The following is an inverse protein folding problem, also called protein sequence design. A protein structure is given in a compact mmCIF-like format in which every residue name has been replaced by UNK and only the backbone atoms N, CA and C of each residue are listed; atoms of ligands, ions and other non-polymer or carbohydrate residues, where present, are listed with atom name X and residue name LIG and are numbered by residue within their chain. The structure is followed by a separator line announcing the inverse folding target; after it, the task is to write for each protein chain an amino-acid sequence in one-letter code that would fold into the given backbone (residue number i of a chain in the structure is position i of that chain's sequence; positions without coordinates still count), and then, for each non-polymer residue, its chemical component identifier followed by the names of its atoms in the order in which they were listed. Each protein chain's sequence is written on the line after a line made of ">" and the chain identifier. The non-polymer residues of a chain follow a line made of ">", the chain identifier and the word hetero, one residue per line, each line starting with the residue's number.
data_IF_587937476076
#
_entry.id   IF_587937476076
#
_cell.length_a   1.000
_cell.length_b   1.000
_cell.length_c   1.000
_cell.angle_alpha   90.00
_cell.angle_beta   90.00
_cell.angle_gamma   90.00
#
_symmetry.space_group_name_H-M   'P 1'
#
loop_
_entity.id
_entity.type
_entity.pdbx_description
1 polymer ?
#
# COMPACT_ATOMS: atom_id res chain seq x y z
N UNK A 1 -28.28 -0.67 -20.21
CA UNK A 1 -27.20 -1.01 -21.52
C UNK A 1 -26.04 -0.16 -21.39
N UNK A 2 -25.30 1.05 -20.20
CA UNK A 2 -24.26 1.43 -20.01
C UNK A 2 -23.52 1.22 -19.03
N UNK A 3 -23.30 0.11 -18.51
CA UNK A 3 -22.07 -0.39 -17.96
C UNK A 3 -21.27 -1.05 -18.19
N UNK A 4 -20.98 -1.27 -19.26
CA UNK A 4 -19.99 -2.16 -20.33
C UNK A 4 -18.96 -1.38 -21.08
N UNK A 5 -18.78 -0.26 -20.96
CA UNK A 5 -17.53 0.55 -21.65
C UNK A 5 -16.63 0.78 -20.54
N UNK A 6 -16.85 0.63 -19.46
CA UNK A 6 -15.59 1.34 -18.47
C UNK A 6 -14.30 -0.20 -18.45
N UNK A 7 -14.74 -1.38 -18.48
CA UNK A 7 -14.22 -2.41 -18.30
C UNK A 7 -13.27 -2.95 -19.61
N UNK A 8 -13.09 -2.20 -20.43
CA UNK A 8 -12.92 -2.83 -22.07
C UNK A 8 -11.60 -2.10 -22.49
N UNK A 9 -11.15 -1.10 -21.85
CA UNK A 9 -10.25 -0.09 -22.59
C UNK A 9 -9.35 -0.87 -21.40
N UNK A 10 -8.63 -1.37 -20.71
CA UNK A 10 -7.85 -1.10 -20.05
C UNK A 10 -7.17 -2.72 -20.89
N UNK A 11 -8.30 -3.84 -21.04
CA UNK A 11 -7.60 -5.32 -21.79
C UNK A 11 -7.14 -4.93 -23.12
N UNK A 12 -7.98 -4.22 -24.12
CA UNK A 12 -7.56 -3.53 -25.52
C UNK A 12 -6.29 -3.07 -25.46
N UNK A 13 -5.42 -1.80 -24.20
CA UNK A 13 -4.36 -1.02 -24.15
C UNK A 13 -3.45 -2.26 -23.62
N UNK A 14 -3.61 -2.94 -23.07
CA UNK A 14 -2.57 -4.31 -22.43
C UNK A 14 -2.20 -5.27 -23.50
N UNK A 15 -3.33 -5.65 -24.37
CA UNK A 15 -2.94 -6.91 -25.45
C UNK A 15 -1.99 -6.02 -26.14
N UNK A 16 -2.43 -4.71 -26.87
CA UNK A 16 -1.36 -4.33 -27.87
C UNK A 16 -0.02 -4.11 -27.55
N UNK A 17 -0.17 -3.37 -25.75
CA UNK A 17 1.45 -3.23 -25.88
C UNK A 17 2.27 -4.72 -25.89
N UNK A 18 1.50 -5.71 -25.21
CA UNK A 18 2.58 -7.08 -25.20
C UNK A 18 2.94 -7.69 -26.41
N UNK A 19 2.48 -7.37 -27.46
CA UNK A 19 2.49 -7.34 -28.91
C UNK A 19 3.80 -6.61 -29.67
N UNK A 20 3.95 -6.04 -28.92
CA UNK A 20 5.28 -5.07 -29.33
C UNK A 20 6.50 -4.97 -28.71
N UNK A 21 6.61 -6.21 -27.49
CA UNK A 21 7.76 -6.12 -26.63
C UNK A 21 8.31 -7.57 -26.32
N UNK A 22 8.27 -8.41 -27.26
CA UNK A 22 8.62 -9.74 -27.08
C UNK A 22 9.82 -10.20 -28.75
N UNK A 23 11.02 -9.52 -28.83
CA UNK A 23 11.64 -9.76 -29.62
C UNK A 23 12.86 -10.81 -28.99
N UNK A 24 13.11 -12.09 -28.83
CA UNK A 24 14.59 -12.94 -28.55
C UNK A 24 15.13 -12.68 -29.74
N UNK A 25 16.85 -12.53 -29.99
CA UNK A 25 18.02 -12.75 -31.20
C UNK A 25 17.44 -14.06 -32.12
N UNK A 26 17.09 -13.77 -33.13
CA UNK A 26 17.38 -14.81 -34.20
C UNK A 26 19.13 -15.50 -34.16
N UNK A 27 19.34 -17.41 -34.18
CA UNK A 27 19.87 -17.43 -34.53
C UNK A 27 19.73 -17.94 -36.17
N UNK A 28 20.86 -18.35 -36.96
CA UNK A 28 21.14 -18.27 -38.22
C UNK A 28 20.03 -19.83 -38.30
N UNK A 29 19.15 -19.93 -39.40
CA UNK A 29 19.11 -20.66 -40.59
C UNK A 29 18.80 -20.79 -41.92
N UNK A 30 18.73 -20.65 -42.98
CA UNK A 30 18.62 -21.26 -43.99
C UNK A 30 17.85 -20.28 -45.36
N UNK A 31 18.29 -19.55 -46.10
CA UNK A 31 17.52 -19.64 -47.47
C UNK A 31 16.80 -20.18 -47.97
N UNK A 32 16.10 -19.83 -48.53
CA UNK A 32 15.91 -20.05 -50.45
C UNK A 32 14.35 -20.98 -50.22
N UNK A 33 12.98 -20.27 -50.58
CA UNK A 33 12.25 -20.16 -51.43
C UNK A 33 11.57 -19.00 -51.27
N UNK A 34 11.08 -18.67 -52.62
CA UNK A 34 10.35 -17.16 -53.29
C UNK A 34 9.10 -18.24 -53.43
N UNK A 35 8.05 -17.41 -52.91
CA UNK A 35 6.51 -17.59 -53.56
C UNK A 35 5.71 -16.57 -53.75
N UNK A 36 4.96 -16.46 -54.41
CA UNK A 36 4.50 -14.95 -55.15
C UNK A 36 3.32 -14.42 -54.25
N UNK A 37 3.04 -12.92 -53.63
CA UNK A 37 2.25 -12.56 -53.25
C UNK A 37 1.25 -12.07 -53.42
N UNK A 38 -0.14 -12.33 -53.05
CA UNK A 38 -0.94 -11.58 -53.09
C UNK A 38 -1.28 -10.38 -52.59
N UNK A 39 -1.79 -8.98 -53.71
CA UNK A 39 -2.05 -7.52 -53.28
C UNK A 39 -2.79 -8.15 -51.78
N UNK A 40 -2.84 -7.51 -50.96
CA UNK A 40 -3.60 -7.27 -50.09
C UNK A 40 -2.92 -6.75 -48.94
N UNK A 41 -2.23 -5.86 -48.46
CA UNK A 41 -1.25 -5.92 -47.48
C UNK A 41 -1.80 -5.80 -46.03
N UNK A 42 -1.73 -6.77 -45.22
CA UNK A 42 -1.69 -7.33 -43.78
C UNK A 42 -0.78 -8.30 -43.66
N UNK A 43 0.77 -8.10 -43.73
CA UNK A 43 1.68 -9.22 -43.30
C UNK A 43 1.24 -9.26 -41.38
N UNK A 44 0.35 -10.70 -41.65
CA UNK A 44 0.42 -11.66 -39.79
C UNK A 44 1.74 -12.65 -40.30
N UNK A 45 2.83 -12.03 -39.63
CA UNK A 45 4.12 -13.01 -39.17
C UNK A 45 3.11 -13.63 -38.03
N UNK A 46 3.29 -15.07 -38.57
CA UNK A 46 3.49 -16.31 -37.56
C UNK A 46 2.50 -17.38 -38.16
N UNK A 47 3.08 -18.73 -38.95
CA UNK A 47 2.76 -20.23 -39.36
C UNK A 47 1.29 -19.93 -40.29
N UNK A 48 1.81 -19.86 -41.71
CA UNK A 48 0.75 -19.98 -42.53
C UNK A 48 1.14 -21.72 -42.64
N UNK A 49 0.84 -22.44 -42.00
CA UNK A 49 0.26 -23.52 -42.23
C UNK A 49 -1.26 -24.28 -41.83
N UNK A 50 -1.84 -24.19 -42.85
CA UNK A 50 -3.13 -24.97 -42.33
C UNK A 50 -4.56 -24.31 -41.74
N UNK A 51 -4.37 -23.08 -41.90
CA UNK A 51 -5.91 -22.46 -41.24
C UNK A 51 -7.25 -22.21 -42.13
N UNK A 52 -7.96 -23.10 -42.04
CA UNK A 52 -9.38 -23.39 -42.87
C UNK A 52 -10.20 -21.60 -42.61
N UNK A 53 -9.89 -20.61 -43.31
CA UNK A 53 -10.44 -19.27 -42.76
C UNK A 53 -11.51 -18.90 -42.50
N UNK A 54 -12.49 -20.22 -42.93
CA UNK A 54 -14.34 -20.38 -42.32
C UNK A 54 -14.54 -20.97 -41.67
N UNK A 55 -13.53 -21.61 -41.25
CA UNK A 55 -13.95 -22.29 -39.44
C UNK A 55 -13.32 -22.15 -38.31
N UNK A 56 -11.98 -21.21 -38.53
CA UNK A 56 -10.94 -21.03 -37.39
C UNK A 56 -11.98 -20.08 -36.54
N UNK A 57 -11.88 -20.68 -35.34
CA UNK A 57 -12.64 -19.53 -34.04
C UNK A 57 -12.08 -18.20 -33.70
N UNK A 58 -10.29 -18.10 -34.09
CA UNK A 58 -9.67 -17.16 -34.15
C UNK A 58 -10.06 -15.77 -35.36
N UNK A 59 -9.90 -16.66 -36.50
CA UNK A 59 -10.02 -15.82 -37.86
C UNK A 59 -11.57 -14.81 -37.81
N UNK A 60 -12.58 -15.84 -37.17
CA UNK A 60 -14.14 -15.31 -37.16
C UNK A 60 -14.33 -14.36 -35.94
N UNK A 61 -13.10 -14.20 -34.97
CA UNK A 61 -13.12 -13.05 -34.10
C UNK A 61 -12.08 -12.03 -34.08
N UNK A 62 -11.26 -12.45 -35.22
CA UNK A 62 -10.97 -11.17 -36.02
C UNK A 62 -11.47 -10.59 -36.78
N UNK A 63 -12.09 -11.38 -38.03
CA UNK A 63 -13.11 -10.61 -38.33
C UNK A 63 -13.91 -9.37 -37.50
N UNK A 64 -14.54 -9.84 -36.68
CA UNK A 64 -15.77 -9.37 -35.70
C UNK A 64 -14.42 -8.11 -35.16
N UNK A 65 -13.71 -8.29 -34.82
CA UNK A 65 -12.53 -6.84 -34.25
C UNK A 65 -12.49 -5.77 -35.41
N UNK A 66 -11.96 -6.41 -36.41
CA UNK A 66 -11.80 -5.08 -37.87
C UNK A 66 -13.07 -4.48 -38.00
N UNK A 67 -14.24 -5.25 -38.40
CA UNK A 67 -15.35 -5.06 -38.15
C UNK A 67 -15.96 -3.74 -36.97
N UNK A 68 -15.83 -3.62 -35.86
CA UNK A 68 -15.85 -3.17 -34.77
C UNK A 68 -14.89 -1.67 -34.73
N UNK A 69 -13.81 -2.46 -35.36
CA UNK A 69 -12.53 -1.10 -35.32
C UNK A 69 -12.75 -0.16 -36.70
N UNK A 70 -13.53 -0.60 -37.56
CA UNK A 70 -14.02 0.06 -38.62
C UNK A 70 -15.44 1.18 -38.37
N UNK A 71 -15.88 0.60 -37.40
CA UNK A 71 -17.02 1.05 -36.57
C UNK A 71 -16.93 2.32 -36.00
N UNK A 72 -15.62 2.62 -35.65
CA UNK A 72 -14.91 3.88 -34.50
C UNK A 72 -14.93 4.98 -34.66
N UNK A 73 -14.45 5.26 -35.92
CA UNK A 73 -14.69 6.74 -36.28
C UNK A 73 -15.59 7.43 -36.57
N UNK A 74 -16.79 6.52 -37.50
CA UNK A 74 -18.52 6.74 -37.49
C UNK A 74 -18.96 7.11 -35.93
N UNK A 75 -18.51 6.01 -34.55
CA UNK A 75 -19.27 6.21 -33.90
C UNK A 75 -18.41 7.43 -33.15
N UNK A 76 -17.53 7.80 -33.23
CA UNK A 76 -16.56 9.24 -32.52
C UNK A 76 -17.31 10.38 -33.58
N UNK A 77 -17.62 10.23 -34.54
CA UNK A 77 -18.19 11.36 -35.55
C UNK A 77 -19.52 11.78 -35.06
N UNK A 78 -20.04 10.45 -35.21
CA UNK A 78 -21.46 10.53 -34.48
C UNK A 78 -21.77 11.17 -32.57
N UNK A 79 -20.74 10.85 -31.94
CA UNK A 79 -20.32 11.79 -30.75
C UNK A 79 -20.15 12.96 -31.14
N UNK A 80 -19.22 13.15 -31.76
CA UNK A 80 -18.88 14.80 -31.64
C UNK A 80 -19.74 15.46 -32.66
N UNK A 81 -21.03 15.33 -33.60
CA UNK A 81 -22.25 15.59 -34.31
C UNK A 81 -23.62 15.88 -32.55
N UNK A 82 -23.50 15.27 -31.69
CA UNK A 82 -24.78 14.81 -30.73
C UNK A 82 -24.31 16.01 -29.56
N UNK A 83 -22.91 16.66 -29.90
CA UNK A 83 -22.68 17.79 -28.50
C UNK A 83 -22.28 16.85 -27.37
N UNK A 84 -21.93 15.08 -27.60
CA UNK A 84 -20.94 14.64 -26.27
C UNK A 84 -19.92 15.05 -26.67
N UNK A 85 -19.30 16.59 -26.29
CA UNK A 85 -18.04 16.62 -26.26
C UNK A 85 -17.26 16.39 -24.85
N UNK A 86 -16.21 16.10 -25.27
CA UNK A 86 -15.36 15.75 -23.59
C UNK A 86 -16.04 17.35 -22.94
N UNK A 87 -16.05 16.88 -21.69
CA UNK A 87 -16.75 17.99 -20.70
C UNK A 87 -16.20 18.91 -20.52
N UNK A 88 -16.17 19.93 -21.47
CA UNK A 88 -15.40 21.66 -21.16
C UNK A 88 -16.10 21.62 -19.29
N UNK A 89 -14.54 22.14 -19.26
CA UNK A 89 -14.57 22.24 -17.78
C UNK A 89 -15.17 23.69 -17.47
N UNK A 90 -16.50 23.89 -16.93
CA UNK A 90 -16.98 24.98 -16.62
C UNK A 90 -16.15 25.91 -15.59
N UNK A 91 -15.59 26.63 -16.19
CA UNK A 91 -15.01 27.68 -14.97
C UNK A 91 -15.91 28.86 -14.05
N UNK A 92 -15.33 28.89 -13.00
CA UNK A 92 -16.00 30.35 -12.34
C UNK A 92 -16.46 30.84 -12.89
N UNK A 93 -15.68 32.06 -13.92
CA UNK A 93 -15.92 32.87 -15.11
C UNK A 93 -17.08 32.68 -16.16
N UNK A 94 -17.54 31.47 -16.10
CA UNK A 94 -18.48 30.69 -17.00
C UNK A 94 -20.00 31.00 -16.19
N UNK A 95 -19.82 30.73 -15.28
CA UNK A 95 -20.66 30.67 -13.90
C UNK A 95 -21.17 32.01 -13.66
N UNK A 96 -19.54 32.93 -13.37
CA UNK A 96 -20.20 34.26 -13.50
C UNK A 96 -21.45 34.54 -14.78
N UNK A 97 -20.81 34.89 -15.91
CA UNK A 97 -21.42 35.09 -17.48
C UNK A 97 -22.97 34.66 -17.17
N UNK A 98 -22.93 33.33 -16.41
CA UNK A 98 -24.57 32.70 -16.49
C UNK A 98 -25.60 33.59 -15.89
N UNK A 99 -24.79 33.68 -14.67
CA UNK A 99 -25.53 33.96 -13.58
C UNK A 99 -26.00 35.65 -13.41
N UNK A 100 -25.07 36.22 -14.29
CA UNK A 100 -25.11 37.76 -14.50
C UNK A 100 -24.60 38.67 -13.13
N UNK A 101 -23.08 37.78 -12.49
CA UNK A 101 -22.64 38.49 -11.45
C UNK A 101 -21.14 38.86 -11.85
N UNK A 102 -20.00 39.24 -11.37
CA UNK A 102 -19.11 39.04 -11.00
C UNK A 102 -18.33 37.73 -10.57
N UNK A 103 -17.49 37.44 -10.70
CA UNK A 103 -16.74 36.72 -10.50
C UNK A 103 -16.04 36.54 -9.23
N UNK A 104 -16.07 37.26 -8.04
CA UNK A 104 -15.73 37.60 -6.67
C UNK A 104 -16.90 37.06 -5.99
N UNK A 105 -18.61 37.55 -6.78
CA UNK A 105 -19.76 36.90 -6.14
C UNK A 105 -20.04 35.37 -6.24
N UNK A 106 -19.66 34.67 -7.39
CA UNK A 106 -19.47 33.11 -7.43
C UNK A 106 -18.52 32.97 -6.10
N UNK A 107 -17.57 33.48 -6.12
CA UNK A 107 -16.44 32.59 -5.28
C UNK A 107 -17.01 32.63 -3.76
N UNK A 108 -17.53 34.15 -3.37
CA UNK A 108 -18.35 34.34 -2.00
C UNK A 108 -19.20 33.21 -1.97
N UNK A 109 -20.01 33.13 -3.17
CA UNK A 109 -21.31 32.19 -2.76
C UNK A 109 -20.65 30.36 -2.81
N UNK A 110 -19.84 30.24 -3.45
CA UNK A 110 -19.12 28.57 -3.39
C UNK A 110 -18.47 28.57 -2.27
N UNK A 111 -18.08 29.32 -1.35
CA UNK A 111 -17.16 28.99 -0.21
C UNK A 111 -18.52 29.69 0.79
N UNK A 112 -19.24 29.87 0.81
CA UNK A 112 -20.19 30.22 1.84
C UNK A 112 -19.63 31.99 2.48
N UNK A 113 -19.17 32.41 2.07
CA UNK A 113 -18.34 33.99 2.80
C UNK A 113 -19.46 34.71 2.75
N UNK A 114 -19.96 35.80 4.04
CA UNK A 114 -20.86 36.83 3.74
C UNK A 114 -20.55 38.04 2.81
N UNK A 115 -21.47 38.68 2.74
CA UNK A 115 -21.62 40.20 2.16
C UNK A 115 -21.82 39.55 0.56
N UNK A 116 -23.09 38.72 0.33
CA UNK A 116 -23.46 38.38 -1.41
C UNK A 116 -24.95 38.50 -1.18
N UNK A 117 -25.49 39.17 -1.57
CA UNK A 117 -26.99 39.62 -2.09
C UNK A 117 -28.08 38.21 -1.97
N UNK A 118 -29.28 37.89 -1.33
CA UNK A 118 -29.72 37.12 -1.58
C UNK A 118 -30.19 36.99 -2.58
N UNK A 119 -30.75 37.68 -3.67
CA UNK A 119 -30.78 37.50 -4.98
C UNK A 119 -30.07 36.93 -5.85
N UNK A 120 -28.54 37.56 -5.38
CA UNK A 120 -27.40 36.90 -6.24
C UNK A 120 -27.16 35.34 -6.05
N UNK A 121 -27.30 35.47 -4.63
CA UNK A 121 -26.57 33.75 -4.03
C UNK A 121 -27.70 32.70 -5.11
N UNK A 122 -29.10 33.24 -5.03
CA UNK A 122 -30.54 32.33 -5.51
C UNK A 122 -29.72 31.73 -7.34
N UNK A 123 -29.43 33.08 -7.47
CA UNK A 123 -28.84 33.00 -9.55
C UNK A 123 -27.41 31.61 -9.09
N UNK A 124 -26.93 32.18 -8.63
CA UNK A 124 -25.56 31.25 -8.55
C UNK A 124 -25.87 29.97 -8.43
N UNK A 125 -26.60 29.87 -7.06
CA UNK A 125 -26.89 28.12 -6.88
C UNK A 125 -27.93 28.00 -7.60
N UNK A 126 -28.97 28.19 -8.49
CA UNK A 126 -29.67 28.01 -9.67
C UNK A 126 -28.64 27.47 -10.25
N UNK A 127 -27.56 28.11 -10.90
CA UNK A 127 -26.93 27.67 -11.89
C UNK A 127 -25.80 26.65 -11.92
N UNK A 128 -25.49 26.27 -10.36
CA UNK A 128 -24.54 25.52 -10.18
C UNK A 128 -25.32 24.20 -10.14
N UNK A 129 -26.55 24.22 -9.59
CA UNK A 129 -27.57 23.15 -9.46
C UNK A 129 -28.07 22.65 -10.98
N UNK A 130 -28.26 23.18 -11.77
CA UNK A 130 -28.60 23.09 -13.43
C UNK A 130 -27.28 22.54 -13.77
N UNK A 131 -25.71 22.95 -14.03
CA UNK A 131 -25.13 22.29 -14.38
C UNK A 131 -23.79 21.43 -13.95
N UNK A 132 -24.78 20.76 -12.68
CA UNK A 132 -24.17 19.91 -11.92
C UNK A 132 -22.51 19.86 -11.40
N UNK A 133 -22.29 21.79 -11.17
CA UNK A 133 -20.76 22.29 -11.00
C UNK A 133 -20.15 21.49 -9.53
N UNK A 134 -18.98 20.72 -9.85
CA UNK A 134 -18.27 20.36 -8.65
C UNK A 134 -16.84 20.73 -8.97
N UNK A 135 -16.56 22.05 -7.30
CA UNK A 135 -15.38 22.85 -7.27
C UNK A 135 -14.28 21.85 -7.10
N UNK A 136 -13.32 22.46 -8.08
CA UNK A 136 -12.33 21.22 -8.33
C UNK A 136 -11.22 21.37 -7.01
N UNK A 137 -11.29 20.72 -6.29
CA UNK A 137 -10.61 20.64 -4.72
C UNK A 137 -8.81 21.28 -5.22
N UNK A 138 -8.52 20.76 -6.18
CA UNK A 138 -6.83 20.73 -6.48
C UNK A 138 -6.79 22.11 -7.14
N UNK A 139 -7.71 22.21 -7.81
CA UNK A 139 -7.19 23.63 -8.54
C UNK A 139 -7.73 25.08 -7.46
N UNK A 140 -8.60 24.77 -6.32
CA UNK A 140 -8.98 25.89 -5.37
C UNK A 140 -7.93 25.67 -4.26
N UNK A 141 -6.91 24.09 -3.81
CA UNK A 141 -5.72 24.23 -2.98
C UNK A 141 -4.44 24.69 -3.52
N UNK A 142 -4.34 24.99 -5.16
CA UNK A 142 -3.35 25.19 -5.54
C UNK A 142 -3.39 26.64 -5.15
N UNK A 143 -4.59 27.24 -5.27
CA UNK A 143 -4.99 29.12 -5.57
C UNK A 143 -4.55 29.41 -4.05
N UNK A 144 -4.50 28.72 -2.74
CA UNK A 144 -4.38 28.61 -1.59
C UNK A 144 -3.09 29.08 -1.09
N UNK A 145 -1.62 28.89 -2.02
CA UNK A 145 -0.72 29.52 -1.62
C UNK A 145 -0.14 29.27 -0.08
N UNK A 146 -0.70 28.33 0.56
CA UNK A 146 -0.40 28.31 2.19
C UNK A 146 0.73 27.31 2.10
N UNK A 147 1.35 27.35 3.24
CA UNK A 147 2.09 26.20 3.79
C UNK A 147 2.07 25.03 4.89
N UNK A 148 1.64 24.10 3.63
CA UNK A 148 1.70 23.19 5.05
C UNK A 148 2.74 22.05 5.64
N UNK A 149 2.38 21.88 6.82
CA UNK A 149 3.46 21.13 7.72
C UNK A 149 2.93 19.72 8.42
N UNK A 150 3.49 18.55 7.60
CA UNK A 150 2.84 17.19 8.11
C UNK A 150 4.52 16.80 8.79
N UNK A 151 3.63 16.08 10.28
CA UNK A 151 4.87 15.28 11.11
C UNK A 151 4.27 13.79 11.11
N UNK A 152 6.00 13.43 11.09
CA UNK A 152 5.50 11.33 11.21
C UNK A 152 6.62 11.37 12.56
N UNK A 153 5.74 10.72 13.43
CA UNK A 153 6.61 10.34 14.66
C UNK A 153 6.63 8.43 14.61
N UNK A 154 7.83 7.83 14.24
CA UNK A 154 8.30 6.73 13.96
C UNK A 154 9.19 6.22 14.67
N UNK A 155 9.40 4.79 15.11
CA UNK A 155 10.50 4.30 16.19
C UNK A 155 11.40 4.50 14.82
N UNK A 156 13.09 4.94 15.58
CA UNK A 156 14.36 4.90 15.82
C UNK A 156 14.57 3.37 14.81
N UNK A 157 15.38 3.85 13.70
CA UNK A 157 15.76 2.12 12.60
C UNK A 157 16.61 2.63 11.94
N UNK A 158 17.55 1.44 11.17
CA UNK A 158 18.62 1.43 10.59
C UNK A 158 18.23 1.72 9.22
N UNK A 159 18.92 1.28 8.34
CA UNK A 159 18.85 1.36 6.76
C UNK A 159 18.45 0.06 6.67
N UNK A 160 17.60 -0.45 5.67
CA UNK A 160 16.86 -1.27 5.06
C UNK A 160 15.79 -1.89 6.40
N UNK A 161 15.36 -1.29 6.95
CA UNK A 161 14.46 -1.87 8.01
C UNK A 161 12.87 -1.67 7.33
N UNK A 162 12.24 -2.33 8.28
CA UNK A 162 11.03 -1.78 7.89
C UNK A 162 10.11 -0.16 8.04
N UNK A 163 10.67 0.12 9.02
CA UNK A 163 10.37 1.83 9.04
C UNK A 163 10.68 2.57 8.11
N UNK A 164 12.16 1.97 7.62
CA UNK A 164 12.65 3.49 6.40
C UNK A 164 11.72 2.91 5.29
N UNK A 165 11.01 1.95 4.70
CA UNK A 165 10.48 1.62 3.63
C UNK A 165 8.99 2.65 3.79
N UNK A 166 8.46 2.63 5.15
CA UNK A 166 7.30 3.88 5.28
C UNK A 166 7.74 4.90 5.08
N UNK A 167 9.27 5.85 5.82
CA UNK A 167 9.46 6.73 5.31
C UNK A 167 9.97 7.29 4.06
N UNK A 168 10.33 6.45 3.02
CA UNK A 168 10.27 6.43 1.75
C UNK A 168 8.76 6.88 1.70
N UNK A 169 7.96 5.56 1.64
CA UNK A 169 6.19 6.25 1.14
C UNK A 169 5.81 7.76 1.36
N UNK A 170 6.26 7.90 2.40
CA UNK A 170 6.18 9.03 3.32
C UNK A 170 6.28 10.04 2.37
N UNK A 171 7.89 10.34 2.16
CA UNK A 171 7.90 10.99 1.38
C UNK A 171 8.02 11.31 -0.48
N UNK A 172 7.77 9.99 -0.74
CA UNK A 172 7.20 10.33 -1.83
C UNK A 172 5.50 10.36 -2.04
N UNK A 173 4.79 10.14 -1.15
CA UNK A 173 3.37 10.92 -0.86
C UNK A 173 3.72 12.63 -1.53
N UNK A 174 4.91 13.14 -0.56
CA UNK A 174 4.71 14.65 -0.34
C UNK A 174 5.48 15.18 -1.68
N UNK A 175 6.73 14.57 -2.53
CA UNK A 175 7.33 14.63 -3.30
C UNK A 175 6.07 14.63 -4.61
N UNK A 176 5.26 13.83 -4.96
CA UNK A 176 4.06 13.90 -5.64
C UNK A 176 2.94 15.18 -5.31
N UNK A 177 3.17 15.90 -4.32
CA UNK A 177 2.77 17.02 -4.00
C UNK A 177 3.15 17.94 -3.66
N UNK A 178 4.79 18.42 -4.18
CA UNK A 178 4.95 19.34 -4.09
C UNK A 178 4.59 20.74 -4.39
N UNK A 179 3.87 21.08 -5.59
CA UNK A 179 3.11 21.83 -5.79
C UNK A 179 2.31 22.42 -5.01
N UNK A 180 1.93 21.56 -3.73
CA UNK A 180 0.86 21.88 -2.80
C UNK A 180 1.66 23.06 -1.26
N UNK A 181 2.82 23.04 -1.79
CA UNK A 181 3.73 23.68 -0.76
C UNK A 181 3.48 22.73 0.42
N UNK A 182 3.58 21.14 0.51
CA UNK A 182 3.59 20.36 1.44
C UNK A 182 5.46 19.72 2.08
N UNK A 183 5.39 19.96 3.18
CA UNK A 183 6.46 20.17 3.95
C UNK A 183 6.44 18.92 4.91
N UNK A 184 7.30 17.88 5.15
CA UNK A 184 7.40 16.90 6.27
C UNK A 184 8.24 16.80 7.04
N UNK A 185 8.15 16.77 8.21
CA UNK A 185 8.91 16.49 9.33
C UNK A 185 9.19 15.27 9.59
N UNK A 186 10.19 14.30 9.77
CA UNK A 186 10.33 13.13 10.28
C UNK A 186 10.70 13.37 11.79
N UNK A 187 10.35 12.80 12.39
CA UNK A 187 10.70 12.53 13.98
C UNK A 187 10.99 11.36 14.70
N UNK A 188 12.19 10.94 15.28
CA UNK A 188 12.34 9.18 15.50
C UNK A 188 11.87 9.26 17.34
N UNK A 189 11.47 8.22 17.88
CA UNK A 189 11.36 7.78 19.20
C UNK A 189 12.33 6.72 19.69
N UNK A 190 13.04 6.50 20.11
CA UNK A 190 13.96 4.33 20.77
C UNK A 190 13.06 3.68 21.45
N UNK A 191 12.77 2.55 20.85
CA UNK A 191 12.59 1.85 21.48
C UNK A 191 12.98 1.51 22.85
N UNK A 192 13.94 1.51 22.97
CA UNK A 192 14.80 1.39 23.82
C UNK A 192 15.04 2.15 24.91
N UNK A 193 14.63 3.17 24.80
CA UNK A 193 14.35 4.36 25.41
C UNK A 193 12.86 4.84 25.39
N UNK A 194 11.94 4.60 26.25
CA UNK A 194 10.42 4.95 26.18
C UNK A 194 9.75 6.18 25.88
N UNK A 195 10.79 6.84 27.44
CA UNK A 195 10.80 8.26 27.70
C UNK A 195 10.95 9.21 26.25
N UNK A 196 11.48 9.03 25.44
CA UNK A 196 11.94 9.82 24.30
C UNK A 196 10.64 9.93 23.67
N UNK A 197 9.41 9.14 23.73
CA UNK A 197 8.27 8.87 23.14
C UNK A 197 7.61 10.61 22.81
N UNK A 198 7.54 10.47 24.47
CA UNK A 198 6.11 11.74 24.92
C UNK A 198 7.36 12.91 24.75
N UNK A 199 8.42 13.13 24.61
CA UNK A 199 9.63 14.20 24.51
C UNK A 199 9.81 14.59 22.98
N UNK A 200 9.58 13.45 21.98
CA UNK A 200 9.49 13.67 20.35
C UNK A 200 7.91 13.99 20.37
N UNK A 201 6.75 13.47 21.02
CA UNK A 201 5.70 13.88 20.29
C UNK A 201 5.54 15.65 21.13
N UNK A 202 5.84 16.16 22.04
CA UNK A 202 6.27 17.40 22.46
C UNK A 202 6.77 18.77 21.22
N UNK A 203 8.04 17.61 20.93
CA UNK A 203 9.23 18.56 20.06
C UNK A 203 8.15 18.44 18.79
N UNK A 204 7.41 17.56 18.40
CA UNK A 204 6.60 17.87 17.13
C UNK A 204 5.14 18.94 17.05
N UNK A 205 4.67 18.82 18.30
CA UNK A 205 3.84 19.89 18.33
C UNK A 205 4.41 21.58 18.57
N UNK A 206 5.42 21.94 18.85
CA UNK A 206 6.01 22.93 18.88
C UNK A 206 6.40 23.93 17.40
N UNK A 207 6.18 22.75 16.46
CA UNK A 207 6.64 23.22 14.81
C UNK A 207 5.19 23.23 14.38
N UNK A 208 4.18 23.08 15.09
CA UNK A 208 2.82 23.57 15.04
C UNK A 208 2.18 22.99 13.26
N UNK A 209 2.45 21.58 13.62
CA UNK A 209 2.28 20.71 12.29
C UNK A 209 0.65 21.25 12.15
N UNK A 210 -0.03 21.17 10.93
CA UNK A 210 -1.02 21.13 10.39
C UNK A 210 -1.61 19.68 10.38
N UNK A 211 -1.16 18.31 10.43
CA UNK A 211 -1.16 17.25 10.78
C UNK A 211 0.06 16.03 11.23
N UNK A 212 -0.50 14.93 11.87
CA UNK A 212 0.16 13.84 12.31
C UNK A 212 -0.15 12.52 11.72
N UNK A 213 1.16 12.08 11.71
CA UNK A 213 1.06 10.29 11.39
C UNK A 213 2.08 10.08 12.41
N UNK A 214 1.19 8.91 13.55
CA UNK A 214 1.63 8.39 14.41
C UNK A 214 1.90 7.13 14.60
N UNK A 215 2.93 6.41 14.97
CA UNK A 215 2.81 4.99 15.63
C UNK A 215 2.56 4.96 16.84
N UNK A 216 1.42 4.64 17.36
CA UNK A 216 1.43 4.50 19.25
C UNK A 216 2.45 3.21 19.80
N UNK A 217 2.48 3.76 20.87
CA UNK A 217 3.05 2.80 21.78
C UNK A 217 2.19 2.44 22.59
N UNK A 218 2.44 2.52 24.36
CA UNK A 218 1.51 2.19 24.81
C UNK A 218 0.07 2.94 25.02
N UNK A 219 -0.77 2.50 25.74
CA UNK A 219 -1.86 2.74 25.28
C UNK A 219 -2.17 4.20 26.09
N UNK A 220 -1.44 4.68 27.29
CA UNK A 220 -1.53 5.13 28.06
C UNK A 220 -0.65 6.88 27.60
N UNK A 221 0.70 6.33 27.24
CA UNK A 221 1.31 7.76 26.51
C UNK A 221 1.13 7.94 24.89
N UNK A 222 -0.04 7.37 24.14
CA UNK A 222 -0.29 7.51 23.24
C UNK A 222 -1.98 8.14 23.02
N UNK A 223 -2.61 7.81 24.39
CA UNK A 223 -4.04 8.58 24.47
C UNK A 223 -3.18 10.13 24.90
N UNK A 224 -2.40 10.10 25.76
CA UNK A 224 -1.95 11.60 26.42
C UNK A 224 -1.81 12.65 25.79
N UNK A 225 -1.11 12.00 24.33
CA UNK A 225 -0.45 12.80 23.35
C UNK A 225 -1.56 12.83 22.25
N UNK A 226 -2.69 11.97 21.94
CA UNK A 226 -3.75 12.10 21.36
C UNK A 226 -4.95 13.27 21.57
N UNK A 227 -4.99 13.02 22.96
CA UNK A 227 -6.05 14.17 23.91
C UNK A 227 -5.46 15.58 23.53
N UNK A 228 -4.16 15.63 23.75
CA UNK A 228 -3.69 16.92 22.85
C UNK A 228 -3.80 17.25 21.83
N UNK A 229 -3.47 16.20 20.70
CA UNK A 229 -4.26 16.52 19.43
C UNK A 229 -5.60 17.03 18.88
N UNK A 230 -6.93 16.53 20.01
CA UNK A 230 -8.42 17.11 19.60
C UNK A 230 -8.20 17.80 20.80
N UNK A 231 -7.42 18.45 21.45
CA UNK A 231 -7.35 20.33 22.14
C UNK A 231 -7.18 21.17 21.53
N UNK A 232 -6.16 21.04 20.50
CA UNK A 232 -5.48 21.58 19.36
C UNK A 232 -6.63 21.25 17.88
N UNK A 233 -7.44 20.70 17.61
CA UNK A 233 -7.47 20.03 16.45
C UNK A 233 -6.95 20.14 15.55
N UNK A 234 -5.91 19.31 15.74
CA UNK A 234 -4.70 18.66 15.13
C UNK A 234 -5.23 17.03 14.43
N UNK A 235 -5.50 17.17 13.15
CA UNK A 235 -5.39 15.71 12.85
C UNK A 235 -4.51 14.68 12.82
N UNK A 236 -4.87 13.78 13.23
CA UNK A 236 -3.73 12.45 13.08
C UNK A 236 -4.42 11.16 12.30
N UNK A 237 -3.39 10.63 11.62
CA UNK A 237 -3.56 9.15 10.97
C UNK A 237 -2.54 8.43 11.95
N UNK A 238 -3.10 7.01 12.45
CA UNK A 238 -2.17 5.92 13.31
C UNK A 238 -1.86 5.31 12.15
N UNK A 239 -0.79 5.10 12.69
CA UNK A 239 0.46 3.54 11.46
C UNK A 239 0.37 2.54 12.22
N UNK A 240 0.61 1.31 11.46
CA UNK A 240 1.07 -0.09 12.17
C UNK A 240 0.14 -0.58 13.24
N UNK A 241 -0.14 -0.25 14.21
CA UNK A 241 -1.04 -0.39 15.14
C UNK A 241 -2.47 0.48 15.24
N UNK A 242 -3.58 -0.39 15.20
CA UNK A 242 -4.56 0.22 15.31
C UNK A 242 -5.43 0.24 16.93
N UNK A 243 -5.63 1.97 17.23
CA UNK A 243 -6.05 1.80 18.56
C UNK A 243 -7.55 2.83 17.98
N UNK A 244 -8.73 2.20 18.05
CA UNK A 244 -9.99 3.02 17.46
C UNK A 244 -10.31 4.12 18.41
N UNK A 245 -9.98 3.57 19.62
CA UNK A 245 -10.54 4.35 20.93
C UNK A 245 -9.90 5.97 20.76
N UNK A 246 -8.85 5.74 20.30
CA UNK A 246 -8.15 7.30 20.17
C UNK A 246 -9.07 8.50 18.93
N UNK A 247 -10.27 7.80 18.40
CA UNK A 247 -10.51 8.09 16.96
C UNK A 247 -9.81 9.64 16.19
N UNK A 248 -8.78 8.28 15.85
CA UNK A 248 -7.78 8.86 14.54
C UNK A 248 -8.97 9.61 13.15
N UNK A 249 -8.35 10.18 12.65
CA UNK A 249 -8.67 10.79 11.23
C UNK A 249 -9.16 9.31 10.47
N UNK A 250 -7.95 8.64 10.18
CA UNK A 250 -7.59 7.38 9.63
C UNK A 250 -6.49 6.65 10.40
N UNK A 251 -6.77 5.07 10.22
CA UNK A 251 -5.55 3.98 10.44
C UNK A 251 -5.22 3.20 9.01
N UNK A 252 -3.92 2.84 9.49
CA UNK A 252 -3.02 2.41 8.02
C UNK A 252 -1.87 1.38 8.68
N UNK A 253 -2.68 0.18 8.56
CA UNK A 253 -2.26 -1.39 8.99
C UNK A 253 -2.34 -2.19 8.66
N UNK A 254 -1.95 -3.89 8.96
CA UNK A 254 -2.20 -4.66 9.11
C UNK A 254 -3.32 -4.96 10.06
N UNK A 255 -4.51 -6.08 9.82
CA UNK A 255 -5.05 -6.36 10.70
C UNK A 255 -4.17 -8.02 11.50
N UNK A 256 -3.38 -7.36 12.70
CA UNK A 256 -2.33 -8.05 13.44
C UNK A 256 -2.79 -9.57 13.96
N UNK A 257 -4.16 -9.37 14.38
CA UNK A 257 -4.70 -10.80 15.00
C UNK A 257 -4.93 -11.53 13.65
N UNK A 258 -5.36 -11.45 12.69
CA UNK A 258 -5.95 -11.87 11.52
C UNK A 258 -4.71 -12.33 10.62
N UNK A 259 -3.50 -11.47 10.40
CA UNK A 259 -2.12 -11.87 10.38
C UNK A 259 -1.65 -12.92 11.26
N UNK A 260 -1.56 -12.94 12.42
CA UNK A 260 -1.24 -13.97 13.64
C UNK A 260 -1.91 -15.88 12.92
N UNK A 261 -2.73 -15.63 13.37
CA UNK A 261 -4.32 -16.50 12.66
C UNK A 261 -3.92 -17.05 11.09
N UNK A 262 -3.67 -16.53 10.59
CA UNK A 262 -3.19 -17.02 8.95
C UNK A 262 -1.45 -17.17 8.64
N UNK A 263 -0.95 -16.75 9.79
CA UNK A 263 0.28 -17.10 9.56
C UNK A 263 0.39 -18.53 10.62
N UNK A 264 -0.59 -19.09 11.43
CA UNK A 264 -0.17 -20.16 12.16
C UNK A 264 -0.88 -21.23 10.97
N UNK A 265 -2.29 -20.77 10.42
CA UNK A 265 -2.50 -21.50 9.71
C UNK A 265 -1.78 -22.27 7.90
N UNK A 266 -1.13 -21.27 7.79
CA UNK A 266 0.32 -21.33 6.48
C UNK A 266 1.21 -21.96 7.11
N UNK A 267 1.94 -21.99 7.95
CA UNK A 267 2.91 -22.80 8.96
C UNK A 267 2.39 -24.73 8.77
N UNK A 268 1.09 -24.30 10.20
CA UNK A 268 0.53 -25.63 9.75
C UNK A 268 0.53 -27.02 8.29
N UNK A 269 0.07 -26.34 7.36
CA UNK A 269 0.41 -26.87 6.19
C UNK A 269 1.55 -27.52 5.87
N UNK A 270 2.73 -27.11 6.16
CA UNK A 270 4.03 -27.86 6.30
C UNK A 270 4.51 -28.58 7.44
N UNK A 271 3.83 -28.08 8.64
CA UNK A 271 4.07 -28.74 10.20
C UNK A 271 3.48 -29.60 10.60
N UNK A 272 2.63 -30.14 10.04
CA UNK A 272 1.17 -31.27 10.37
C UNK A 272 1.60 -32.26 11.42
N UNK A 273 2.69 -32.57 11.26
CA UNK A 273 3.21 -33.41 12.39
C UNK A 273 3.96 -33.33 13.42
N UNK A 274 4.69 -32.38 13.76
CA UNK A 274 5.07 -31.38 14.58
C UNK A 274 4.44 -31.78 16.15
N UNK A 275 5.03 -31.92 17.14
CA UNK A 275 4.92 -32.19 18.12
C UNK A 275 4.92 -30.54 19.03
N UNK A 276 6.08 -30.10 18.90
CA UNK A 276 5.86 -28.67 18.71
C UNK A 276 6.19 -27.60 18.13
N UNK A 277 6.22 -26.57 18.24
CA UNK A 277 6.51 -25.61 17.14
C UNK A 277 7.62 -24.19 17.97
N UNK A 278 8.77 -23.33 17.42
CA UNK A 278 9.11 -22.64 18.22
C UNK A 278 8.10 -21.24 17.72
N UNK A 279 7.79 -20.06 18.51
CA UNK A 279 7.68 -18.71 18.38
C UNK A 279 8.52 -18.06 19.23
N UNK A 280 8.80 -17.01 18.66
CA UNK A 280 10.47 -16.63 18.66
C UNK A 280 9.47 -14.68 18.48
N UNK A 281 9.98 -14.16 19.63
CA UNK A 281 9.33 -12.35 19.71
C UNK A 281 10.55 -11.75 20.21
N UNK A 282 10.24 -10.04 19.84
CA UNK A 282 11.30 -9.30 20.48
C UNK A 282 10.40 -8.95 21.79
N UNK A 283 11.54 -8.45 22.74
CA UNK A 283 11.34 -8.50 24.27
C UNK A 283 12.25 -7.09 24.46
N UNK A 284 11.48 -5.89 25.12
CA UNK A 284 12.21 -4.92 26.32
C UNK A 284 11.89 -5.00 27.27
N UNK A 285 13.07 -5.48 28.22
CA UNK A 285 12.96 -6.08 29.80
C UNK A 285 11.84 -6.96 30.16
N UNK A 286 12.17 -8.43 29.26
CA UNK A 286 11.40 -9.46 29.39
C UNK A 286 9.90 -8.85 28.67
N UNK A 287 9.62 -7.91 28.43
CA UNK A 287 7.98 -7.48 27.90
C UNK A 287 7.87 -7.39 26.21
N UNK A 288 6.74 -7.54 25.99
CA UNK A 288 6.77 -7.41 24.47
C UNK A 288 6.63 -6.05 24.78
N UNK A 289 6.64 -4.87 23.70
CA UNK A 289 6.28 -3.57 23.51
C UNK A 289 5.88 -3.15 22.29
N UNK A 290 5.32 -4.10 21.38
CA UNK A 290 5.17 -3.66 20.51
C UNK A 290 3.21 -4.31 20.38
N UNK A 291 2.13 -3.72 20.31
CA UNK A 291 0.68 -4.31 20.54
C UNK A 291 0.48 -5.40 19.23
N UNK A 292 1.67 -4.86 18.07
CA UNK A 292 0.99 -5.88 16.89
C UNK A 292 1.71 -6.68 17.10
N UNK A 293 3.19 -6.95 17.59
CA UNK A 293 3.45 -8.55 18.12
C UNK A 293 2.42 -9.47 19.01
N UNK A 294 1.81 -8.98 19.87
CA UNK A 294 1.15 -9.32 20.99
C UNK A 294 -0.16 -9.78 20.34
N UNK A 295 -0.74 -9.20 19.59
CA UNK A 295 -1.71 -9.44 18.64
C UNK A 295 -1.47 -10.44 17.43
N UNK A 296 -0.69 -10.69 16.84
CA UNK A 296 0.05 -11.77 16.24
C UNK A 296 0.23 -13.13 17.07
N UNK A 297 0.65 -12.36 18.17
CA UNK A 297 0.82 -14.17 18.94
C UNK A 297 -0.69 -14.77 19.41
N UNK A 298 -1.19 -13.73 19.52
CA UNK A 298 -2.65 -14.06 20.54
C UNK A 298 -3.78 -14.75 18.85
N UNK A 299 -3.41 -14.12 18.15
CA UNK A 299 -3.78 -14.96 16.58
C UNK A 299 -3.38 -16.17 16.01
N UNK A 300 -1.92 -16.20 16.41
CA UNK A 300 -1.62 -17.40 16.23
C UNK A 300 -2.13 -18.56 17.19
N UNK A 301 -1.77 -17.96 18.34
CA UNK A 301 -2.02 -19.04 19.74
C UNK A 301 -3.78 -19.92 19.42
N UNK A 302 -4.30 -18.70 18.75
CA UNK A 302 -5.95 -18.66 19.05
C UNK A 302 -6.70 -19.89 17.63
N UNK A 303 -5.06 -19.73 16.48
CA UNK A 303 -5.46 -20.94 15.40
C UNK A 303 -4.84 -22.23 15.94
N UNK A 304 -3.56 -22.31 16.94
CA UNK A 304 -3.26 -23.60 17.58
C UNK A 304 -4.18 -24.37 18.55
N UNK A 305 -4.75 -23.68 19.43
CA UNK A 305 -6.04 -23.96 20.18
C UNK A 305 -7.36 -24.46 19.17
N UNK A 306 -7.53 -23.98 18.49
CA UNK A 306 -8.76 -24.52 17.98
C UNK A 306 -8.40 -25.52 16.55
N UNK A 307 -7.39 -25.77 16.18
CA UNK A 307 -7.13 -26.91 15.23
C UNK A 307 -6.31 -27.82 15.79
N UNK A 308 -4.99 -27.46 16.66
CA UNK A 308 -4.13 -28.19 16.84
C UNK A 308 -3.37 -28.26 18.40
N UNK A 309 -4.57 -28.55 19.33
CA UNK A 309 -4.62 -28.33 20.55
C UNK A 309 -3.71 -28.88 21.12
N UNK A 310 -2.57 -30.49 20.69
CA UNK A 310 -2.23 -30.86 20.64
C UNK A 310 -0.38 -30.71 20.62
N UNK A 311 -0.14 -29.83 19.86
CA UNK A 311 1.22 -28.89 19.67
C UNK A 311 1.12 -28.35 20.49
N UNK A 312 2.43 -28.12 20.95
CA UNK A 312 3.05 -27.58 22.30
C UNK A 312 3.53 -26.13 21.57
N UNK A 313 3.57 -24.74 21.93
CA UNK A 313 4.18 -23.71 21.43
C UNK A 313 5.14 -23.52 22.92
N UNK A 314 6.38 -23.47 22.37
CA UNK A 314 7.47 -22.88 23.22
C UNK A 314 8.07 -21.58 22.47
N UNK A 315 8.27 -21.41 23.51
CA UNK A 315 8.65 -19.70 23.17
C UNK A 315 9.80 -19.38 23.49
N UNK A 316 10.48 -18.46 22.88
CA UNK A 316 11.49 -18.02 22.71
C UNK A 316 11.75 -16.39 22.94
N UNK A 317 12.36 -15.60 23.78
CA UNK A 317 12.22 -14.09 24.18
C UNK A 317 14.18 -13.47 23.77
N UNK A 318 13.82 -12.61 22.56
CA UNK A 318 14.90 -11.93 21.73
C UNK A 318 14.91 -10.78 22.73
N UNK A 319 15.90 -10.66 23.76
CA UNK A 319 15.82 -8.80 23.86
C UNK A 319 16.62 -7.56 23.43
N UNK A 320 15.69 -6.87 23.13
CA UNK A 320 16.21 -5.97 21.86
C UNK A 320 17.41 -5.82 22.48
N UNK A 321 18.23 -4.59 21.51
CA UNK A 321 19.63 -4.43 21.66
C UNK A 321 20.80 -4.94 21.88
N UNK A 322 20.59 -6.28 21.62
CA UNK A 322 21.91 -7.22 21.80
C UNK A 322 22.60 -7.32 20.36
N UNK A 323 23.77 -7.83 20.61
CA UNK A 323 24.59 -8.45 19.40
C UNK A 323 24.54 -9.50 19.14
N UNK A 324 24.94 -10.13 17.77
CA UNK A 324 24.95 -11.20 17.35
C UNK A 324 25.20 -12.34 17.73
N UNK A 325 26.52 -12.01 18.46
CA UNK A 325 26.50 -12.92 19.47
C UNK A 325 25.34 -13.53 20.48
N UNK A 326 25.49 -12.52 21.14
CA UNK A 326 24.41 -13.24 22.35
C UNK A 326 23.40 -13.53 21.70
N UNK A 327 22.79 -12.89 20.37
CA UNK A 327 21.46 -13.82 20.17
C UNK A 327 22.03 -15.28 19.78
N UNK A 328 23.26 -15.42 19.21
CA UNK A 328 23.73 -16.78 18.45
C UNK A 328 23.95 -17.69 19.64
N UNK A 329 24.55 -17.13 20.88
CA UNK A 329 24.22 -18.18 22.56
C UNK A 329 22.74 -18.53 22.89
N UNK A 330 21.53 -17.61 22.85
CA UNK A 330 20.14 -17.69 23.01
C UNK A 330 20.34 -18.97 22.36
N UNK A 331 20.13 -18.71 20.79
CA UNK A 331 19.42 -19.73 19.96
C UNK A 331 19.92 -21.23 19.85
N UNK A 332 20.90 -21.33 19.80
CA UNK A 332 22.50 -22.40 20.22
C UNK A 332 21.68 -23.09 21.60
N UNK A 333 21.29 -22.03 22.55
CA UNK A 333 21.00 -23.15 23.82
C UNK A 333 19.50 -23.34 23.99
N UNK A 334 18.84 -22.87 23.27
CA UNK A 334 16.99 -23.24 22.64
C UNK A 334 17.18 -24.50 21.76
N UNK A 335 18.10 -24.73 21.17
CA UNK A 335 18.13 -25.38 19.44
C UNK A 335 18.64 -26.75 20.60
N UNK A 336 19.48 -26.77 21.02
CA UNK A 336 20.56 -27.42 21.59
C UNK A 336 19.46 -28.67 22.69
N UNK A 337 18.85 -27.73 23.43
CA UNK A 337 17.50 -28.20 24.80
C UNK A 337 16.29 -28.44 23.95
N UNK A 338 16.07 -28.40 22.53
CA UNK A 338 14.47 -28.75 21.90
C UNK A 338 15.01 -29.17 20.43
N UNK A 339 15.85 -30.20 20.42
CA UNK A 339 16.58 -30.81 18.82
C UNK A 339 15.43 -31.34 18.20
N UNK A 340 13.95 -31.58 18.63
CA UNK A 340 12.88 -32.01 17.92
C UNK A 340 12.09 -30.96 17.07
N UNK A 341 12.54 -29.62 17.35
CA UNK A 341 11.88 -28.42 16.65
C UNK A 341 12.71 -28.49 15.35
N UNK A 342 11.15 -28.58 13.86
CA UNK A 342 11.26 -27.77 12.80
C UNK A 342 10.93 -26.92 12.26
N UNK A 343 10.27 -26.42 12.97
CA UNK A 343 9.37 -25.01 12.60
C UNK A 343 9.00 -23.77 13.53
N UNK A 344 9.41 -23.06 12.85
CA UNK A 344 9.38 -21.85 13.49
C UNK A 344 8.46 -20.57 13.31
N UNK A 345 7.48 -19.81 14.08
CA UNK A 345 7.09 -18.49 13.93
C UNK A 345 7.74 -17.35 14.85
N UNK A 346 8.30 -16.31 13.62
CA UNK A 346 8.80 -15.30 14.14
C UNK A 346 7.83 -14.03 13.90
N UNK A 347 7.68 -12.87 15.02
CA UNK A 347 6.53 -12.75 14.77
C UNK A 347 6.36 -10.83 14.37
N UNK A 348 7.82 -10.75 14.07
CA UNK A 348 7.98 -9.58 13.69
C UNK A 348 8.84 -9.26 12.55
N UNK A 349 9.68 -8.19 12.10
CA UNK A 349 10.62 -8.17 10.71
C UNK A 349 11.77 -8.92 10.88
N UNK A 350 12.15 -9.26 12.55
CA UNK A 350 13.57 -9.56 12.08
C UNK A 350 13.77 -11.24 12.33
N UNK A 351 13.00 -11.93 11.64
CA UNK A 351 13.31 -13.24 10.93
C UNK A 351 14.44 -13.84 10.67
N UNK A 352 15.10 -12.69 9.87
CA UNK A 352 16.77 -12.99 9.76
C UNK A 352 17.84 -13.02 10.98
N UNK A 353 17.43 -12.76 12.22
CA UNK A 353 18.03 -13.23 13.45
C UNK A 353 18.15 -14.63 13.36
N UNK A 354 16.44 -15.51 13.66
CA UNK A 354 17.03 -16.75 13.78
C UNK A 354 17.43 -17.78 12.13
N UNK A 355 17.33 -16.86 11.09
CA UNK A 355 17.42 -17.41 9.64
C UNK A 355 18.74 -17.14 9.71
N UNK A 356 19.58 -16.22 10.21
CA UNK A 356 20.66 -16.11 9.96
C UNK A 356 21.87 -17.28 10.51
N UNK A 357 20.91 -17.68 12.02
CA UNK A 357 21.94 -18.53 12.97
C UNK A 357 21.42 -19.80 12.19
N UNK A 358 20.64 -19.93 11.37
CA UNK A 358 20.15 -21.65 10.83
C UNK A 358 20.96 -21.52 9.75
N UNK A 359 22.00 -20.82 8.90
CA UNK A 359 22.40 -20.90 7.99
C UNK A 359 23.95 -20.95 8.26
N UNK A 360 24.35 -19.94 9.41
CA UNK A 360 25.92 -20.41 9.92
C UNK A 360 25.82 -21.45 10.66
N UNK A 361 24.59 -22.55 11.09
CA UNK A 361 25.12 -23.83 11.95
C UNK A 361 24.95 -24.85 10.81
N UNK A 362 24.29 -24.51 10.10
CA UNK A 362 24.10 -24.94 8.68
C UNK A 362 22.80 -26.30 9.34
N UNK A 363 21.58 -25.65 9.93
CA UNK A 363 20.73 -26.69 10.34
C UNK A 363 19.65 -26.23 9.12
N UNK A 364 18.94 -27.17 8.37
CA UNK A 364 18.38 -26.76 7.38
C UNK A 364 16.88 -27.50 7.19
N UNK A 365 17.20 -28.24 8.28
CA UNK A 365 15.75 -28.93 8.83
C UNK A 365 14.27 -27.83 9.67
N UNK A 366 15.00 -26.61 9.76
CA UNK A 366 13.80 -25.96 10.39
C UNK A 366 13.27 -24.74 9.01
N UNK A 367 12.26 -24.89 9.38
CA UNK A 367 11.30 -23.93 8.38
C UNK A 367 10.97 -22.81 9.36
N UNK A 368 10.74 -21.33 8.50
CA UNK A 368 10.85 -20.14 9.63
C UNK A 368 9.54 -19.55 8.81
N UNK A 369 8.29 -19.15 9.24
CA UNK A 369 7.55 -18.36 8.82
C UNK A 369 7.51 -16.84 9.75
N UNK A 370 7.93 -15.45 8.80
CA UNK A 370 8.05 -14.55 9.85
C UNK A 370 7.43 -13.33 8.76
N UNK A 371 7.64 -11.61 9.34
CA UNK A 371 7.51 -10.73 8.70
C UNK A 371 8.34 -9.92 7.51
N UNK A 372 7.74 -9.30 7.07
CA UNK A 372 8.26 -8.12 6.09
C UNK A 372 9.23 -8.63 5.24
N UNK A 373 9.34 -8.26 3.79
CA UNK A 373 10.19 -8.47 3.06
C UNK A 373 11.66 -7.30 3.31
N UNK A 374 12.38 -7.17 4.16
CA UNK A 374 13.77 -6.08 4.37
C UNK A 374 14.79 -7.34 3.99
N UNK A 375 15.68 -6.95 3.27
CA UNK A 375 16.82 -7.05 2.46
C UNK A 375 17.38 -8.24 3.22
N UNK A 376 17.45 -8.63 4.73
CA UNK A 376 17.95 -9.32 5.65
C UNK A 376 17.03 -10.98 5.32
N UNK A 377 15.59 -9.97 5.19
CA UNK A 377 14.76 -11.59 5.23
C UNK A 377 14.92 -12.45 4.24
N UNK A 378 14.70 -11.80 3.52
CA UNK A 378 14.90 -11.76 1.93
C UNK A 378 16.29 -12.90 1.20
N UNK A 379 17.37 -12.24 1.69
CA UNK A 379 19.01 -13.10 1.67
C UNK A 379 18.45 -14.12 2.17
N UNK A 380 18.02 -14.41 3.58
CA UNK A 380 17.85 -15.63 3.92
C UNK A 380 16.71 -16.89 3.66
N UNK A 381 15.68 -15.88 2.88
CA UNK A 381 14.76 -16.74 2.03
C UNK A 381 14.73 -17.26 1.03
N UNK A 382 16.07 -16.65 -0.16
CA UNK A 382 17.08 -17.74 -0.91
C UNK A 382 17.98 -18.26 -1.12
N UNK A 383 18.47 -18.25 0.80
CA UNK A 383 19.26 -19.42 0.88
C UNK A 383 18.47 -20.25 1.37
N UNK A 384 17.17 -20.54 1.51
CA UNK A 384 16.15 -21.46 2.26
C UNK A 384 15.89 -20.77 3.80
N UNK A 385 16.83 -20.66 4.73
CA UNK A 385 16.70 -20.58 5.99
C UNK A 385 15.24 -20.00 6.28
N UNK A 386 14.29 -19.54 5.06
CA UNK A 386 13.04 -18.78 6.04
C UNK A 386 12.42 -18.99 4.87
N UNK A 387 11.09 -19.91 5.04
CA UNK A 387 10.18 -20.56 4.07
C UNK A 387 8.91 -19.44 3.60
N UNK A 388 8.83 -18.96 4.67
CA UNK A 388 7.42 -17.48 4.35
C UNK A 388 7.80 -16.30 5.00
N UNK A 389 7.18 -15.37 4.67
CA UNK A 389 7.26 -14.05 5.14
C UNK A 389 5.42 -13.41 4.81
N UNK A 390 5.31 -12.73 6.07
CA UNK A 390 4.43 -12.33 5.53
C UNK A 390 4.35 -10.62 5.29
N UNK A 391 3.78 -9.99 3.86
CA UNK A 391 4.36 -8.55 3.98
C UNK A 391 3.21 -7.67 4.42
N UNK A 392 3.42 -6.63 5.24
CA UNK A 392 2.50 -5.51 5.38
C UNK A 392 2.44 -4.39 4.50
N UNK A 393 3.36 -4.38 3.40
CA UNK A 393 2.97 -3.16 2.50
C UNK A 393 3.69 -1.68 2.87
N UNK A 394 5.08 -2.47 3.58
CA UNK A 394 5.19 -0.64 4.37
C UNK A 394 5.00 0.60 3.62
N UNK A 395 5.83 0.66 2.79
CA UNK A 395 5.76 1.73 1.46
C UNK A 395 4.38 2.50 1.52
N UNK A 396 3.39 1.50 1.08
CA UNK A 396 2.39 1.97 0.86
C UNK A 396 1.44 2.68 2.06
N UNK A 397 1.72 1.84 3.32
CA UNK A 397 1.26 2.61 4.92
C UNK A 397 1.50 3.83 4.97
N UNK A 398 2.96 3.82 4.31
CA UNK A 398 4.02 5.71 4.82
C UNK A 398 3.29 6.39 3.53
N UNK A 399 2.79 5.93 2.43
CA UNK A 399 2.11 6.58 1.32
C UNK A 399 0.66 6.98 1.59
N UNK A 400 0.24 6.03 1.98
CA UNK A 400 -1.03 6.25 2.11
C UNK A 400 -1.76 7.44 2.97
N UNK A 401 -0.83 7.10 4.65
CA UNK A 401 -1.28 8.01 6.15
C UNK A 401 -1.00 9.28 5.67
N UNK A 402 0.01 9.89 4.36
CA UNK A 402 0.09 11.31 3.95
C UNK A 402 -0.65 11.49 2.83
N UNK A 403 -1.36 10.74 2.25
CA UNK A 403 -2.08 11.65 1.30
C UNK A 403 -3.86 11.16 2.09
N UNK A 404 -4.14 10.60 2.95
CA UNK A 404 -4.98 10.71 4.06
C UNK A 404 -5.05 11.94 3.96
N UNK A 405 -3.68 12.57 5.07
CA UNK A 405 -3.62 14.22 5.66
C UNK A 405 -4.43 14.90 4.68
N UNK A 406 -3.22 14.43 3.44
CA UNK A 406 -3.55 16.01 2.52
C UNK A 406 -5.01 16.00 1.96
N UNK A 407 -5.53 14.63 2.09
CA UNK A 407 -7.16 14.49 1.35
C UNK A 407 -7.91 15.31 2.29
N UNK A 408 -8.11 15.49 3.32
CA UNK A 408 -8.90 15.68 4.42
C UNK A 408 -8.42 17.38 4.82
N UNK A 409 -6.99 17.55 5.06
CA UNK A 409 -6.70 19.26 5.29
C UNK A 409 -6.53 20.12 4.34
N UNK A 410 -6.15 19.02 2.84
CA UNK A 410 -5.55 20.62 1.76
C UNK A 410 -6.81 20.27 1.07
N UNK A 411 -7.35 19.20 0.92
CA UNK A 411 -8.82 18.88 -0.47
C UNK A 411 -9.99 19.22 0.16
N UNK A 412 -9.44 19.03 1.69
CA UNK A 412 -11.29 19.44 2.16
C UNK A 412 -12.32 17.87 2.37
N UNK A 413 -11.39 16.79 1.52
CA UNK A 413 -12.34 15.36 1.43
C UNK A 413 -12.30 14.87 2.41
N UNK A 414 -13.14 14.04 2.91
CA UNK A 414 -13.12 12.57 3.56
C UNK A 414 -12.46 12.00 3.53
N UNK A 415 -11.87 10.86 4.55
CA UNK A 415 -10.70 9.55 4.06
C UNK A 415 -11.44 8.46 5.18
N UNK A 416 -11.58 7.41 4.86
CA UNK A 416 -11.91 6.00 5.27
C UNK A 416 -10.93 6.35 6.35
N UNK A 417 -11.92 5.58 7.40
CA UNK A 417 -11.54 5.73 9.07
C UNK A 417 -10.69 4.50 9.39
N UNK A 418 -10.93 3.14 8.39
CA UNK A 418 -9.94 2.17 9.04
C UNK A 418 -8.92 1.43 7.23
N UNK A 419 -8.21 1.37 7.13
CA UNK A 419 -7.71 0.93 6.06
C UNK A 419 -6.48 -0.40 5.81
N UNK A 420 -6.98 -1.61 6.29
CA UNK A 420 -6.15 -2.41 6.37
C UNK A 420 -5.54 -2.77 4.79
N UNK A 421 -4.30 -3.36 5.58
CA UNK A 421 -3.50 -3.45 4.53
C UNK A 421 -3.55 -4.99 3.97
N UNK A 422 -3.03 -5.48 2.63
CA UNK A 422 -3.40 -6.82 2.58
C UNK A 422 -2.67 -7.79 3.31
N UNK A 423 -3.07 -9.28 3.80
CA UNK A 423 -2.44 -10.55 4.48
C UNK A 423 -1.47 -10.70 3.19
N UNK A 424 -0.12 -10.82 2.66
CA UNK A 424 0.22 -11.15 1.78
C UNK A 424 1.61 -12.19 1.93
N UNK A 425 1.06 -13.59 1.41
CA UNK A 425 2.50 -14.41 1.56
C UNK A 425 3.73 -14.42 0.12
N UNK A 426 4.71 -14.13 1.23
CA UNK A 426 5.80 -14.47 0.00
C UNK A 426 6.41 -15.35 0.64
N UNK A 427 7.09 -16.21 -0.45
CA UNK A 427 8.50 -17.46 -0.97
C UNK A 427 9.25 -17.18 -1.44
N UNK A 428 10.02 -18.14 -1.61
CA UNK A 428 10.93 -17.81 -2.54
C UNK A 428 10.98 -17.41 -4.06
N UNK A 429 9.56 -17.82 -4.20
CA UNK A 429 9.39 -17.59 -6.10
C UNK A 429 8.57 -16.97 -6.31
N UNK A 430 8.20 -15.61 -5.19
CA UNK A 430 7.53 -14.23 -5.72
C UNK A 430 8.65 -13.21 -5.07
N UNK A 431 9.21 -13.34 -4.03
CA UNK A 431 9.80 -12.76 -3.30
C UNK A 431 10.11 -11.38 -4.03
N UNK A 432 11.46 -11.86 -5.25
CA UNK A 432 11.70 -10.98 -5.68
C UNK A 432 10.42 -9.35 -6.81
N UNK A 433 9.39 -10.37 -6.77
CA UNK A 433 8.07 -9.49 -7.81
C UNK A 433 7.95 -8.62 -6.65
N UNK A 434 7.80 -8.47 -5.68
CA UNK A 434 7.32 -7.71 -4.36
C UNK A 434 7.69 -6.30 -4.08
N UNK A 435 8.88 -5.53 -4.77
CA UNK A 435 9.15 -4.29 -4.81
C UNK A 435 8.58 -3.80 -6.17
N UNK A 436 8.01 -4.38 -7.12
CA UNK A 436 7.28 -4.26 -8.45
C UNK A 436 6.63 -3.30 -8.43
N UNK A 437 5.77 -3.28 -7.71
CA UNK A 437 4.39 -2.81 -7.24
C UNK A 437 4.43 -1.74 -6.60
N UNK A 438 5.56 -0.70 -6.40
CA UNK A 438 5.81 0.42 -5.70
C UNK A 438 5.20 1.91 -6.57
N UNK A 439 4.29 2.19 -6.49
CA UNK A 439 4.15 3.47 -7.14
C UNK A 439 5.11 4.45 -7.80
#
# INVERSE_FOLDING_TARGET
>A
MILYISDIQPIILFSTIQLFRSDPPLGKMAADKEFPMPADGIRCGFTAVFCNKRTCPYCRQMKKLAKAIRLIPTLLLFLHKNGMGMNDRIRIKDIAAKAGVSVGTVDRVLHKRPNVSKSAREKVERILREIDYRPNAYASALACNKDYVFCCILPEHASEAYWEEIELGAMKAVELRRDFHLNIRLRHFSRLHPETYLETCRRCLEEKPDGIVLVPTTVEETKAFTDELHRQDIPFVLLDSNMPDLEPLSFYGQDSFQSGYFAARMLMLIARKEESILLVRQTFEGKVTSRQQENREVGFRRYMEEHYPEVEIKTLNLPMGKDKAAYHELLEDFFHANPGIHHCFTTNSRAYITGGFLLETNRRNVQIMGYDMVPKNAECMRRGSISFLIAQHAYQQGFSSIDALFRNIVLKKEVRPINYMPIELLSKENVDFYHRTRI
#
